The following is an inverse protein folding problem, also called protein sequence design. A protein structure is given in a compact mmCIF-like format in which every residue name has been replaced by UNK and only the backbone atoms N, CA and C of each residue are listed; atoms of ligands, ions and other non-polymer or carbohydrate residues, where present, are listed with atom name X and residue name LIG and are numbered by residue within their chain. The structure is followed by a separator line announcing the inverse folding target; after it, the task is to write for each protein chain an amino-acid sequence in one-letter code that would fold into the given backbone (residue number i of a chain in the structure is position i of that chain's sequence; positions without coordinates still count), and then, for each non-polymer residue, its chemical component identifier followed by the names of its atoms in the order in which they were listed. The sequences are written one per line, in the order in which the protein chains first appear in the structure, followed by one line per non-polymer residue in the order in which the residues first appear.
data_IF_265854116569
#
_entry.id   IF_265854116569
#
_cell.length_a   1.000
_cell.length_b   1.000
_cell.length_c   1.000
_cell.angle_alpha   90.00
_cell.angle_beta   90.00
_cell.angle_gamma   90.00
#
_symmetry.space_group_name_H-M   'P 1'
#
loop_
_entity.id
_entity.type
_entity.pdbx_description
1 polymer ?
#
# COMPACT_ATOMS: atom_id res chain seq x y z
N UNK A 1 5.33 15.39 14.13
CA UNK A 1 4.29 14.25 13.44
C UNK A 1 4.73 13.73 12.22
N UNK A 2 4.49 12.56 11.87
CA UNK A 2 4.84 11.67 10.57
C UNK A 2 3.27 11.62 9.75
N UNK A 3 2.84 11.70 8.60
CA UNK A 3 1.69 11.71 7.78
C UNK A 3 2.16 10.14 7.04
N UNK A 4 0.85 9.37 7.35
CA UNK A 4 1.03 8.63 6.33
C UNK A 4 0.16 8.76 4.95
N UNK A 5 0.87 8.43 4.22
CA UNK A 5 0.43 8.35 2.52
C UNK A 5 -0.26 7.29 1.94
N UNK A 6 -0.82 7.84 0.79
CA UNK A 6 -1.71 7.20 -0.03
C UNK A 6 -1.09 5.77 -1.05
N UNK A 7 0.08 6.27 -0.77
CA UNK A 7 1.15 4.91 -1.08
C UNK A 7 2.05 3.98 0.10
N UNK A 8 1.26 3.78 1.40
CA UNK A 8 1.62 3.17 2.61
C UNK A 8 3.33 3.53 2.68
N UNK A 9 3.18 4.69 2.96
CA UNK A 9 4.60 5.30 3.69
C UNK A 9 4.07 6.36 4.24
N UNK A 10 5.58 7.07 4.92
CA UNK A 10 5.33 7.85 6.14
C UNK A 10 6.09 9.14 5.38
N UNK A 11 5.62 10.73 6.01
CA UNK A 11 6.12 11.04 5.95
C UNK A 11 6.82 12.39 6.99
N UNK A 12 7.92 12.69 6.64
CA UNK A 12 8.25 13.43 8.42
C UNK A 12 8.42 15.16 7.27
N UNK A 13 7.58 15.95 8.23
CA UNK A 13 7.72 17.73 7.97
C UNK A 13 8.92 18.58 8.56
N UNK A 14 9.27 19.35 8.40
CA UNK A 14 10.29 20.12 9.10
C UNK A 14 11.65 19.47 9.44
N UNK A 15 12.12 18.71 8.63
CA UNK A 15 13.55 18.54 9.45
C UNK A 15 13.88 19.71 8.94
N UNK A 16 15.10 19.96 9.91
CA UNK A 16 16.39 20.75 9.83
C UNK A 16 17.08 20.41 8.84
N UNK A 17 17.88 20.67 7.65
CA UNK A 17 19.14 20.42 7.23
C UNK A 17 19.45 19.78 7.46
N UNK A 18 20.25 20.64 8.77
CA UNK A 18 21.60 20.15 9.19
C UNK A 18 21.26 18.45 10.16
N UNK A 19 20.14 18.54 10.24
CA UNK A 19 19.69 17.15 10.96
C UNK A 19 19.35 15.98 9.91
N UNK A 20 19.39 15.77 9.06
CA UNK A 20 19.58 15.60 7.70
C UNK A 20 19.96 14.13 8.13
N UNK A 21 21.34 13.78 8.24
CA UNK A 21 22.43 13.04 8.15
C UNK A 21 22.07 12.37 9.28
N UNK A 22 21.77 12.65 10.85
CA UNK A 22 21.65 12.03 11.98
C UNK A 22 19.77 10.91 11.31
N UNK A 23 19.00 12.21 10.69
CA UNK A 23 17.99 11.28 10.34
C UNK A 23 18.18 10.27 9.40
N UNK A 24 18.92 10.05 8.86
CA UNK A 24 19.43 9.14 7.72
C UNK A 24 20.12 8.27 8.24
N UNK A 25 20.82 8.07 9.44
CA UNK A 25 21.84 7.13 10.30
C UNK A 25 20.94 6.31 11.39
N UNK A 26 19.67 7.46 11.48
CA UNK A 26 18.75 6.84 12.53
C UNK A 26 17.86 5.73 11.74
N UNK A 27 17.87 6.38 10.30
CA UNK A 27 16.87 5.14 9.82
C UNK A 27 17.54 3.87 9.04
N UNK A 28 18.80 3.89 9.26
CA UNK A 28 19.74 3.12 8.41
C UNK A 28 20.26 1.75 9.13
N UNK A 29 19.69 2.48 10.75
CA UNK A 29 20.08 1.25 12.22
C UNK A 29 18.93 0.71 12.45
N UNK A 30 17.67 0.56 11.36
CA UNK A 30 16.27 -0.16 11.70
C UNK A 30 16.01 -0.48 10.18
N UNK A 31 17.07 -0.55 9.21
CA UNK A 31 16.91 -1.26 7.85
C UNK A 31 15.94 0.05 7.00
N UNK A 32 15.68 1.02 7.31
CA UNK A 32 14.72 1.87 6.27
C UNK A 32 16.07 3.00 5.76
N UNK A 33 15.41 3.47 4.42
CA UNK A 33 16.18 4.72 3.79
C UNK A 33 14.86 5.58 3.18
N UNK A 34 15.48 6.61 2.84
CA UNK A 34 14.55 7.95 1.86
C UNK A 34 15.17 7.43 0.59
N UNK A 35 16.21 6.60 0.14
CA UNK A 35 16.78 6.58 -1.32
C UNK A 35 15.30 6.48 -1.97
N UNK A 36 15.54 7.33 -3.40
CA UNK A 36 14.33 7.01 -4.55
C UNK A 36 12.92 7.18 -4.20
N UNK A 37 12.62 7.70 -2.94
CA UNK A 37 11.26 8.31 -2.53
C UNK A 37 10.68 9.27 -3.30
N UNK A 38 11.32 10.11 -4.30
CA UNK A 38 10.65 11.23 -4.82
C UNK A 38 11.73 11.07 -6.30
N UNK A 39 11.05 11.92 -7.05
CA UNK A 39 12.26 12.24 -8.44
C UNK A 39 11.45 11.54 -9.64
N UNK A 40 12.63 10.70 -10.61
CA UNK A 40 12.13 10.41 -11.72
C UNK A 40 12.15 9.33 -11.88
N UNK A 41 12.30 8.28 -10.90
CA UNK A 41 12.72 6.93 -10.59
C UNK A 41 11.50 6.08 -10.53
N UNK A 42 11.86 4.91 -9.66
CA UNK A 42 11.12 3.74 -9.54
C UNK A 42 10.79 4.05 -7.93
N UNK A 43 9.03 4.29 -7.40
CA UNK A 43 8.41 5.11 -6.16
C UNK A 43 8.10 3.59 -5.70
N UNK A 44 7.96 3.78 -4.13
CA UNK A 44 7.25 2.75 -3.29
C UNK A 44 6.41 1.60 -3.68
N UNK A 45 6.96 0.36 -3.76
CA UNK A 45 6.19 -0.35 -4.77
C UNK A 45 5.06 -0.69 -3.36
N UNK A 46 3.93 -0.85 -3.61
CA UNK A 46 2.00 -0.98 -2.54
C UNK A 46 2.11 -2.38 -3.11
N UNK A 47 1.51 -2.61 -1.90
CA UNK A 47 1.32 -4.23 -1.87
C UNK A 47 -0.46 -3.95 -1.10
N UNK A 48 -1.20 -5.24 -1.20
CA UNK A 48 -2.45 -4.98 0.11
C UNK A 48 -1.87 -5.28 1.24
N UNK A 49 -2.99 -4.08 1.89
CA UNK A 49 -2.80 -4.04 3.52
C UNK A 49 -2.82 -5.10 4.35
N UNK A 50 -4.25 -6.02 4.27
CA UNK A 50 -4.14 -7.53 4.57
C UNK A 50 -3.20 -8.09 3.56
N UNK A 51 -2.38 -8.67 2.95
CA UNK A 51 -1.66 -9.10 3.21
C UNK A 51 -1.01 -10.19 3.46
N UNK A 52 -0.90 -11.61 3.57
CA UNK A 52 -0.81 -12.44 4.29
C UNK A 52 -1.61 -12.68 5.27
N UNK A 53 -2.59 -12.32 5.63
CA UNK A 53 -3.90 -12.36 7.00
C UNK A 53 -5.03 -12.09 6.41
N UNK A 54 -5.18 -12.25 5.24
CA UNK A 54 -6.79 -12.35 3.96
C UNK A 54 -7.03 -13.76 3.79
N UNK A 55 -8.60 -14.04 4.03
CA UNK A 55 -9.05 -15.28 3.41
C UNK A 55 -8.65 -15.23 1.87
N UNK A 56 -8.83 -14.21 1.26
CA UNK A 56 -9.03 -14.36 -0.25
C UNK A 56 -7.85 -14.15 -1.33
N UNK A 57 -6.97 -13.97 -0.56
CA UNK A 57 -5.63 -14.11 -1.16
C UNK A 57 -5.38 -15.39 -1.95
N UNK A 58 -4.73 -15.65 -3.02
CA UNK A 58 -3.78 -16.86 -3.47
C UNK A 58 -2.69 -17.00 -2.62
N UNK A 59 -1.97 -16.41 -2.75
CA UNK A 59 -0.13 -16.26 -1.81
C UNK A 59 -0.38 -14.71 -1.41
N UNK A 60 0.66 -14.43 -0.67
CA UNK A 60 0.79 -13.15 -0.01
C UNK A 60 2.04 -12.30 -1.14
N UNK A 61 1.33 -11.15 -0.95
CA UNK A 61 2.52 -10.17 -1.99
C UNK A 61 3.36 -9.73 -1.79
N UNK A 62 3.66 -9.62 -0.24
CA UNK A 62 4.79 -9.03 -0.12
C UNK A 62 5.78 -9.49 0.11
N UNK A 63 5.98 -10.72 -0.88
CA UNK A 63 7.62 -11.31 -0.76
C UNK A 63 7.61 -10.94 -2.33
N UNK A 64 6.49 -10.60 -3.30
CA UNK A 64 6.59 -10.42 -4.35
C UNK A 64 7.00 -8.74 -4.38
N UNK A 65 6.46 -7.87 -3.36
CA UNK A 65 6.45 -6.11 -3.26
C UNK A 65 8.02 -6.23 -3.46
N UNK A 66 8.80 -6.57 -1.88
CA UNK A 66 9.96 -6.32 -1.45
C UNK A 66 11.56 -6.91 -2.51
N UNK A 67 11.14 -8.00 -2.96
CA UNK A 67 11.59 -8.77 -4.06
C UNK A 67 11.94 -7.84 -5.16
N UNK A 68 10.97 -7.22 -5.73
CA UNK A 68 10.54 -5.68 -6.33
C UNK A 68 11.13 -4.76 -5.97
N UNK A 69 10.96 -4.57 -4.71
CA UNK A 69 12.01 -3.29 -3.75
C UNK A 69 13.60 -3.48 -3.79
N UNK A 70 14.01 -4.71 -3.44
CA UNK A 70 15.14 -4.67 -3.77
C UNK A 70 15.75 -4.73 -5.03
N UNK A 71 15.20 -5.25 -6.21
CA UNK A 71 15.62 -5.03 -7.23
C UNK A 71 15.76 -3.32 -7.97
N UNK A 72 14.99 -3.02 -7.73
CA UNK A 72 14.16 -1.73 -8.26
C UNK A 72 15.33 -0.61 -7.43
N UNK A 73 15.80 -0.64 -6.22
CA UNK A 73 16.63 0.17 -5.03
C UNK A 73 18.06 0.08 -5.72
N UNK A 74 18.64 1.62 -6.35
CA UNK A 74 19.83 1.73 -6.33
C UNK A 74 20.01 1.05 -7.74
N UNK A 75 18.94 1.08 -9.00
CA UNK A 75 19.22 -0.54 -9.92
C UNK A 75 20.02 1.25 -11.29
N UNK A 76 20.88 0.15 -11.40
CA UNK A 76 21.66 1.18 -12.75
C UNK A 76 21.48 1.74 -13.72
N UNK A 77 20.14 1.14 -14.24
CA UNK A 77 19.62 1.78 -15.81
C UNK A 77 18.13 2.37 -15.02
N UNK A 78 17.74 2.14 -14.10
CA UNK A 78 16.26 2.87 -13.56
C UNK A 78 16.30 4.16 -12.78
N UNK A 79 18.11 4.70 -12.04
CA UNK A 79 17.59 5.47 -10.87
C UNK A 79 17.02 7.05 -12.12
N UNK A 80 17.11 6.84 -12.86
CA UNK A 80 16.78 8.20 -14.39
C UNK A 80 15.82 8.16 -15.36
N UNK A 81 14.49 7.54 -15.05
CA UNK A 81 13.43 7.18 -15.94
C UNK A 81 12.85 8.39 -16.30
N UNK A 82 12.07 8.49 -17.93
CA UNK A 82 11.12 10.00 -17.91
C UNK A 82 10.54 10.66 -17.28
N UNK A 83 9.86 9.64 -16.10
CA UNK A 83 8.69 10.25 -15.08
C UNK A 83 8.90 9.71 -14.05
N UNK A 84 8.03 9.95 -12.53
CA UNK A 84 8.01 8.47 -12.00
C UNK A 84 7.07 7.44 -12.21
N UNK A 85 7.87 6.48 -11.66
CA UNK A 85 7.13 5.23 -11.77
C UNK A 85 6.91 4.50 -10.74
N UNK A 86 5.33 3.74 -11.15
CA UNK A 86 4.71 3.04 -9.11
C UNK A 86 4.65 1.66 -10.06
N UNK A 87 4.76 0.79 -8.72
CA UNK A 87 4.49 -0.65 -9.29
C UNK A 87 3.37 -0.78 -7.78
N UNK A 88 2.43 -1.58 -8.23
CA UNK A 88 1.14 -2.27 -6.77
C UNK A 88 1.19 -3.85 -7.53
N UNK A 89 0.93 -4.56 -6.27
CA UNK A 89 0.98 -6.07 -6.09
C UNK A 89 0.01 -6.13 -5.47
N UNK A 90 -1.11 -7.39 -6.34
CA UNK A 90 -2.19 -8.03 -5.04
C UNK A 90 -1.98 -9.48 -5.10
N UNK A 91 -2.33 -10.29 -4.09
CA UNK A 91 -2.25 -11.42 -3.95
C UNK A 91 -3.91 -11.79 -3.79
N UNK A 92 -5.19 -10.94 -3.97
CA UNK A 92 -6.11 -11.29 -3.69
C UNK A 92 -6.73 -10.70 -4.91
N UNK A 93 -8.09 -11.55 -5.67
CA UNK A 93 -9.07 -11.42 -6.82
C UNK A 93 -9.35 -9.64 -6.79
N UNK A 94 -9.81 -9.70 -5.15
CA UNK A 94 -10.08 -8.22 -4.61
C UNK A 94 -9.11 -7.12 -4.62
N UNK A 95 -9.11 -6.08 -5.38
CA UNK A 95 -7.90 -4.85 -5.55
C UNK A 95 -7.92 -4.08 -4.94
N UNK A 96 -7.24 -4.65 -3.10
CA UNK A 96 -6.97 -3.68 -2.67
C UNK A 96 -5.73 -3.33 -2.43
N UNK A 97 -4.81 -3.55 -3.63
CA UNK A 97 -3.87 -2.23 -4.05
C UNK A 97 -3.79 -1.16 -4.83
N UNK A 98 -5.28 -1.31 -5.22
CA UNK A 98 -5.27 -0.45 -6.21
C UNK A 98 -4.25 -0.29 -7.77
N UNK A 99 -4.32 -1.65 -7.99
CA UNK A 99 -3.36 -1.62 -9.49
C UNK A 99 -3.25 -1.32 -10.44
N UNK A 100 -4.56 -1.25 -11.22
CA UNK A 100 -5.01 -0.59 -11.94
C UNK A 100 -4.65 1.18 -11.92
N UNK A 101 -4.35 1.60 -10.84
CA UNK A 101 -4.06 2.76 -11.03
C UNK A 101 -2.68 3.06 -10.75
N UNK A 102 -1.64 2.27 -10.78
CA UNK A 102 -0.14 2.23 -11.14
C UNK A 102 0.59 2.02 -12.17
N UNK A 103 1.36 2.58 -12.59
CA UNK A 103 2.32 2.54 -14.21
C UNK A 103 2.21 1.07 -14.21
N UNK A 104 2.67 -0.12 -13.43
CA UNK A 104 2.84 -1.53 -13.14
C UNK A 104 1.72 -1.66 -12.35
N UNK A 105 0.74 -2.72 -12.55
CA UNK A 105 -0.12 -3.38 -11.66
C UNK A 105 -0.12 -5.04 -11.50
N UNK A 106 0.27 -5.34 -10.76
CA UNK A 106 0.47 -7.04 -10.50
C UNK A 106 -0.56 -7.80 -10.04
N UNK A 107 -1.47 -8.66 -9.84
CA UNK A 107 -2.23 -9.52 -9.70
C UNK A 107 -2.37 -10.77 -9.73
N UNK A 108 -1.96 -11.54 -8.59
CA UNK A 108 -2.08 -12.71 -8.12
C UNK A 108 -3.27 -13.73 -9.22
N UNK A 109 -2.59 -14.38 -10.04
CA UNK A 109 -3.46 -15.17 -11.02
C UNK A 109 -3.15 -16.90 -11.02
N UNK A 110 -3.92 -17.73 -11.19
CA UNK A 110 -3.39 -19.09 -11.39
C UNK A 110 -3.90 -19.74 -12.97
N UNK A 111 -2.98 -20.48 -13.51
CA UNK A 111 -3.17 -20.67 -14.92
C UNK A 111 -4.35 -22.07 -14.96
N UNK A 112 -4.49 -22.23 -15.94
CA UNK A 112 -5.53 -23.68 -16.03
C UNK A 112 -4.94 -24.90 -15.48
N UNK A 113 -3.35 -25.18 -15.28
CA UNK A 113 -3.19 -26.00 -14.38
C UNK A 113 -2.98 -25.83 -12.64
N UNK A 114 -3.38 -24.81 -12.37
CA UNK A 114 -3.53 -23.76 -11.53
C UNK A 114 -2.60 -23.87 -10.09
N UNK A 115 -1.09 -23.29 -11.41
CA UNK A 115 0.18 -22.75 -11.04
C UNK A 115 0.15 -21.31 -10.90
N UNK A 116 0.42 -20.72 -9.93
CA UNK A 116 0.47 -19.49 -9.43
C UNK A 116 1.75 -18.73 -10.30
N UNK A 117 0.93 -17.32 -10.69
CA UNK A 117 1.30 -16.44 -11.50
C UNK A 117 1.42 -15.42 -11.56
N UNK A 118 0.93 -14.23 -12.80
CA UNK A 118 1.04 -12.63 -12.32
C UNK A 118 0.12 -12.47 -13.64
N UNK A 119 -1.20 -11.74 -13.48
CA UNK A 119 -1.27 -10.98 -14.79
C UNK A 119 -1.25 -9.42 -14.51
N UNK A 120 -0.54 -8.81 -15.89
CA UNK A 120 0.51 -8.05 -15.64
C UNK A 120 -0.26 -6.92 -16.44
N UNK A 121 -0.83 -5.97 -15.48
CA UNK A 121 -1.32 -4.31 -16.26
C UNK A 121 -0.35 -3.70 -16.16
N UNK A 122 -0.55 -2.53 -17.02
CA UNK A 122 0.63 -1.64 -17.28
C UNK A 122 -0.05 0.17 -17.73
N UNK A 123 0.24 0.79 -17.46
CA UNK A 123 -0.26 2.75 -18.12
C UNK A 123 -1.02 3.13 -16.97
N UNK A 124 -1.52 2.67 -15.96
CA UNK A 124 -2.32 3.32 -15.15
C UNK A 124 -2.07 4.60 -14.46
N UNK A 125 -2.90 5.78 -14.15
CA UNK A 125 -2.68 6.42 -12.97
C UNK A 125 -4.03 7.73 -12.87
N UNK A 126 -3.97 8.33 -12.13
CA UNK A 126 -4.94 9.11 -11.55
C UNK A 126 -4.59 10.54 -11.46
N UNK A 127 -3.66 10.69 -12.31
CA UNK A 127 -2.81 12.14 -12.55
C UNK A 127 -3.47 13.06 -13.68
N UNK A 128 -2.86 14.38 -13.95
CA UNK A 128 -3.98 15.06 -14.43
C UNK A 128 -4.67 14.59 -15.86
N UNK A 129 -4.40 13.06 -16.70
CA UNK A 129 -4.43 12.86 -17.56
C UNK A 129 -5.03 11.56 -16.77
N UNK A 130 -6.45 10.97 -16.08
CA UNK A 130 -6.09 10.15 -15.63
C UNK A 130 -6.82 8.73 -16.47
N UNK A 131 -6.22 7.58 -16.16
CA UNK A 131 -6.02 6.58 -17.32
C UNK A 131 -5.83 4.88 -16.20
N UNK A 132 -7.22 4.60 -16.69
CA UNK A 132 -7.32 2.84 -16.19
C UNK A 132 -6.35 2.28 -16.94
N UNK A 133 -5.17 1.32 -15.74
CA UNK A 133 -4.37 0.49 -16.40
C UNK A 133 -4.82 -0.65 -17.58
N UNK A 134 -4.51 -0.98 -18.69
CA UNK A 134 -4.53 -2.11 -19.80
C UNK A 134 -4.08 -3.56 -19.27
N UNK A 135 -4.22 -4.59 -18.98
CA UNK A 135 -3.76 -5.94 -18.95
C UNK A 135 -2.95 -5.87 -20.36
N UNK A 136 -1.95 -6.46 -20.62
CA UNK A 136 -0.67 -6.58 -21.08
C UNK A 136 -0.30 -7.81 -21.49
N UNK A 137 -0.29 -8.53 -20.28
CA UNK A 137 -0.70 -9.94 -20.38
C UNK A 137 -1.52 -10.26 -19.00
N UNK A 138 -1.96 -11.72 -19.66
CA UNK A 138 -3.18 -12.43 -18.81
C UNK A 138 -2.39 -12.91 -17.91
N UNK A 139 -1.27 -13.83 -17.96
CA UNK A 139 -0.75 -15.11 -17.30
C UNK A 139 1.26 -14.33 -17.26
N UNK A 140 1.95 -14.62 -16.52
CA UNK A 140 3.44 -14.51 -16.51
C UNK A 140 3.53 -15.41 -15.47
N UNK A 141 4.47 -16.47 -15.41
CA UNK A 141 4.99 -17.11 -14.26
C UNK A 141 5.91 -16.61 -13.42
N UNK A 142 5.65 -17.00 -12.22
CA UNK A 142 6.60 -16.44 -11.49
C UNK A 142 7.83 -16.00 -11.50
N UNK A 143 8.95 -16.34 -12.14
CA UNK A 143 9.85 -16.58 -12.61
C UNK A 143 10.54 -16.25 -13.48
N UNK A 144 9.69 -15.37 -14.17
CA UNK A 144 9.81 -14.77 -15.26
C UNK A 144 9.51 -13.08 -15.03
N UNK A 145 9.09 -12.21 -13.40
CA UNK A 145 8.65 -11.40 -13.43
C UNK A 145 9.64 -10.26 -13.27
N UNK A 146 11.25 -10.28 -13.13
CA UNK A 146 11.61 -9.36 -12.90
C UNK A 146 12.27 -9.31 -14.54
N UNK A 147 12.84 -10.11 -15.39
CA UNK A 147 13.08 -9.59 -16.62
C UNK A 147 11.44 -9.35 -17.62
N UNK A 148 10.48 -9.44 -16.74
CA UNK A 148 9.28 -8.78 -17.81
C UNK A 148 8.97 -7.19 -17.28
N UNK A 149 9.08 -7.11 -15.71
CA UNK A 149 9.28 -5.54 -15.56
C UNK A 149 10.49 -4.87 -16.09
N UNK A 150 11.33 -5.22 -16.17
CA UNK A 150 12.88 -5.12 -17.18
C UNK A 150 12.41 -4.99 -18.51
N UNK A 151 12.00 -5.53 -19.12
CA UNK A 151 11.06 -5.33 -20.88
C UNK A 151 10.61 -3.75 -20.59
N UNK A 152 9.60 -4.08 -19.71
CA UNK A 152 8.63 -2.97 -19.63
C UNK A 152 9.27 -1.78 -19.30
N UNK A 153 10.11 -1.48 -18.59
CA UNK A 153 11.08 -0.37 -17.80
C UNK A 153 12.20 0.05 -18.93
N UNK A 154 12.54 -1.06 -20.13
CA UNK A 154 13.87 -0.86 -20.99
C UNK A 154 13.14 0.17 -22.14
N UNK A 155 11.64 -0.23 -22.73
CA UNK A 155 10.85 -0.07 -23.57
C UNK A 155 10.43 1.88 -22.91
N UNK A 156 9.90 1.49 -21.99
CA UNK A 156 9.65 3.18 -21.36
C UNK A 156 10.96 4.13 -21.24
N UNK A 157 11.75 3.82 -20.62
CA UNK A 157 13.11 4.12 -20.95
C UNK A 157 13.45 5.06 -21.76
N UNK A 158 13.83 4.27 -23.16
CA UNK A 158 14.34 4.15 -24.26
C UNK A 158 13.33 5.38 -25.36
N UNK A 159 11.84 5.16 -25.11
CA UNK A 159 10.84 5.54 -26.00
C UNK A 159 9.89 6.73 -25.03
N UNK A 160 10.19 6.87 -23.65
CA UNK A 160 9.67 7.15 -23.10
C UNK A 160 9.89 8.67 -23.41
N UNK A 161 8.87 9.97 -23.58
CA UNK A 161 9.27 11.14 -23.77
C UNK A 161 9.61 12.17 -22.83
N UNK A 162 10.90 12.83 -22.91
CA UNK A 162 11.63 13.70 -21.66
C UNK A 162 11.52 15.35 -22.23
N UNK A 163 11.04 15.65 -22.89
CA UNK A 163 10.62 16.74 -23.94
C UNK A 163 9.33 17.80 -22.66
N UNK A 164 8.74 16.88 -22.59
CA UNK A 164 6.88 17.59 -21.69
C UNK A 164 7.28 16.62 -20.27
N UNK A 165 7.12 17.47 -19.38
CA UNK A 165 7.13 16.84 -18.23
C UNK A 165 5.66 16.55 -17.73
N UNK A 166 4.36 16.83 -18.55
CA UNK A 166 2.96 16.39 -18.31
C UNK A 166 2.91 15.33 -19.38
N UNK A 167 3.52 15.34 -20.35
CA UNK A 167 3.50 13.57 -21.40
C UNK A 167 3.96 12.78 -20.75
N UNK A 168 5.19 12.89 -19.68
CA UNK A 168 6.44 11.88 -20.23
C UNK A 168 6.33 10.63 -18.89
N UNK A 169 4.92 9.97 -18.82
CA UNK A 169 4.51 8.77 -18.42
C UNK A 169 3.97 7.92 -18.94
N UNK A 170 4.52 6.44 -18.67
CA UNK A 170 4.62 5.28 -19.61
C UNK A 170 2.48 5.19 -20.17
N UNK A 171 1.92 5.77 -19.53
CA UNK A 171 0.70 5.65 -19.72
C UNK A 171 0.29 6.78 -21.07
N UNK A 172 1.46 7.88 -21.29
CA UNK A 172 0.79 8.55 -22.44
C UNK A 172 1.62 8.01 -23.42
N UNK A 173 3.03 7.43 -23.14
CA UNK A 173 3.70 6.19 -24.01
C UNK A 173 2.87 4.89 -24.83
N UNK A 174 1.70 4.65 -23.85
CA UNK A 174 1.18 3.75 -24.54
C UNK A 174 -0.31 3.85 -25.45
N UNK A 175 -0.55 5.42 -24.90
CA UNK A 175 -2.20 5.76 -26.00
C UNK A 175 -1.17 6.35 -26.86
N UNK A 176 -0.18 7.14 -26.98
CA UNK A 176 0.19 7.65 -28.54
C UNK A 176 0.27 6.36 -29.17
N UNK A 177 0.84 5.23 -28.76
CA UNK A 177 2.08 4.25 -29.37
C UNK A 177 1.22 3.28 -29.85
N UNK A 178 -0.42 3.06 -29.09
CA UNK A 178 -1.23 1.61 -28.71
C UNK A 178 -0.49 0.65 -27.89
N UNK A 179 -1.57 -0.23 -27.30
CA UNK A 179 -1.43 -1.01 -26.50
C UNK A 179 -0.70 -2.54 -27.08
N UNK A 180 -1.20 -3.27 -28.32
CA UNK A 180 -0.46 -4.39 -29.07
C UNK A 180 0.83 -3.56 -29.20
N UNK A 181 0.68 -2.09 -30.33
CA UNK A 181 2.49 -2.03 -30.37
C UNK A 181 4.03 -1.98 -29.10
N UNK A 182 2.83 -1.62 -28.05
CA UNK A 182 3.65 -1.73 -26.82
C UNK A 182 3.81 -3.07 -26.53
N UNK A 183 2.81 -3.81 -26.43
CA UNK A 183 3.11 -5.44 -26.07
C UNK A 183 3.79 -6.38 -27.30
N UNK A 184 3.72 -6.30 -28.49
CA UNK A 184 5.07 -6.71 -29.44
C UNK A 184 6.56 -6.18 -29.03
N UNK A 185 6.95 -4.97 -28.76
CA UNK A 185 7.93 -4.67 -27.93
C UNK A 185 8.47 -4.84 -26.78
N UNK A 186 7.73 -4.78 -25.85
CA UNK A 186 7.83 -5.43 -24.65
C UNK A 186 8.02 -7.05 -24.47
N UNK A 187 7.14 -7.69 -25.64
CA UNK A 187 7.12 -8.97 -25.81
C UNK A 187 9.11 -9.50 -26.40
N UNK A 188 9.45 -8.62 -27.44
CA UNK A 188 10.48 -8.61 -28.27
C UNK A 188 11.86 -8.73 -26.99
N UNK A 189 11.85 -7.69 -26.28
CA UNK A 189 12.61 -7.09 -25.48
C UNK A 189 12.48 -8.33 -24.00
N UNK A 190 11.30 -8.52 -23.79
CA UNK A 190 11.31 -9.97 -22.86
C UNK A 190 12.32 -11.42 -23.23
N UNK A 191 12.24 -11.56 -24.39
CA UNK A 191 12.56 -13.02 -25.18
C UNK A 191 14.09 -12.42 -25.17
N UNK A 192 14.14 -11.17 -26.14
CA UNK A 192 15.87 -10.99 -25.69
C UNK A 192 16.46 -11.02 -24.52
N UNK A 193 15.86 -10.55 -23.43
CA UNK A 193 16.67 -10.64 -22.02
C UNK A 193 16.99 -12.13 -21.26
N UNK A 194 15.79 -13.24 -21.86
CA UNK A 194 15.93 -14.47 -22.18
C UNK A 194 17.20 -15.46 -22.50
N UNK A 195 17.12 -14.42 -23.88
CA UNK A 195 18.17 -15.20 -24.60
C UNK A 195 20.11 -14.67 -23.91
N UNK A 196 19.89 -13.74 -23.66
CA UNK A 196 20.95 -12.75 -22.84
C UNK A 196 21.44 -13.22 -21.35
N UNK A 197 22.12 -14.98 -21.45
CA UNK A 197 22.29 -15.19 -19.98
C UNK A 197 23.38 -14.38 -19.67
N UNK A 198 23.36 -13.79 -18.35
CA UNK A 198 23.99 -13.10 -17.54
C UNK A 198 23.45 -11.52 -17.10
N UNK A 199 22.50 -11.20 -17.36
CA UNK A 199 22.21 -9.91 -16.35
C UNK A 199 21.36 -10.00 -15.17
N UNK A 200 21.37 -9.13 -14.52
CA UNK A 200 21.53 -9.44 -13.43
C UNK A 200 19.56 -9.44 -12.52
N UNK A 201 18.90 -9.60 -13.79
CA UNK A 201 17.63 -9.33 -13.72
C UNK A 201 16.45 -10.47 -14.25
N UNK A 202 17.50 -11.56 -15.06
CA UNK A 202 16.30 -12.44 -15.42
C UNK A 202 15.82 -13.42 -14.46
N UNK A 203 16.50 -14.01 -13.47
CA UNK A 203 16.19 -14.65 -12.13
C UNK A 203 17.18 -14.49 -11.29
N UNK A 204 15.86 -13.85 -10.23
CA UNK A 204 16.95 -13.64 -8.71
C UNK A 204 17.01 -14.84 -8.32
N UNK A 205 18.77 -15.16 -7.49
CA UNK A 205 19.04 -15.87 -6.91
C UNK A 205 17.88 -16.53 -6.11
N UNK A 206 17.91 -18.09 -6.33
CA UNK A 206 16.88 -19.26 -5.91
C UNK A 206 16.71 -18.84 -4.11
N UNK A 207 18.08 -18.50 -3.77
CA UNK A 207 18.33 -17.89 -2.23
C UNK A 207 18.11 -16.94 -1.75
N UNK A 208 18.17 -16.35 -2.26
CA UNK A 208 17.58 -14.74 -2.14
C UNK A 208 15.97 -14.66 -1.61
N UNK A 209 15.48 -14.92 -2.95
CA UNK A 209 13.73 -15.56 -2.94
C UNK A 209 13.38 -16.20 -1.76
N UNK A 210 14.19 -17.30 -1.37
CA UNK A 210 13.55 -18.24 -0.50
C UNK A 210 14.29 -17.27 1.16
N UNK A 211 14.82 -16.79 0.80
CA UNK A 211 15.09 -15.46 2.60
C UNK A 211 13.78 -14.45 2.07
N UNK A 212 13.68 -13.93 1.09
CA UNK A 212 12.37 -13.16 1.46
C UNK A 212 10.80 -14.30 1.44
N UNK A 213 11.17 -14.96 1.22
CA UNK A 213 9.72 -15.84 1.58
C UNK A 213 9.74 -16.00 3.11
N UNK A 214 10.83 -16.37 3.19
CA UNK A 214 11.14 -16.72 4.70
C UNK A 214 10.81 -15.36 5.78
N UNK A 215 11.04 -14.64 5.72
CA UNK A 215 10.82 -13.30 6.21
C UNK A 215 8.95 -13.09 6.61
N UNK A 216 8.73 -13.25 5.16
CA UNK A 216 7.14 -13.29 5.32
C UNK A 216 6.25 -14.54 5.61
N UNK A 217 6.70 -15.35 5.97
CA UNK A 217 6.30 -16.66 6.73
C UNK A 217 5.33 -16.06 7.42
N UNK A 218 3.98 -16.65 7.72
CA UNK A 218 3.10 -16.50 8.76
C UNK A 218 3.30 -16.83 9.68
N UNK A 219 3.19 -15.76 10.71
CA UNK A 219 3.55 -16.09 12.38
C UNK A 219 2.97 -17.79 12.90
N UNK A 220 3.44 -17.90 14.04
CA UNK A 220 2.77 -19.37 14.41
C UNK A 220 1.81 -18.73 15.01
N UNK A 221 0.49 -19.22 14.54
CA UNK A 221 -0.65 -18.72 14.66
C UNK A 221 -1.47 -19.89 16.10
N UNK A 222 -1.86 -19.83 17.28
CA UNK A 222 -2.24 -21.22 18.34
C UNK A 222 -4.00 -21.15 17.89
N UNK A 223 -4.00 -22.39 17.63
CA UNK A 223 -5.19 -22.76 17.01
C UNK A 223 -6.40 -22.48 17.87
N UNK A 224 -7.53 -22.16 17.16
CA UNK A 224 -8.53 -21.78 18.31
C UNK A 224 -9.91 -21.86 17.42
N UNK A 225 -10.65 -21.70 18.32
CA UNK A 225 -12.14 -21.52 17.65
C UNK A 225 -12.57 -20.10 17.06
N UNK A 226 -12.88 -20.30 15.70
CA UNK A 226 -13.91 -18.97 15.06
C UNK A 226 -14.51 -18.09 15.98
N UNK A 227 -15.00 -18.66 17.29
CA UNK A 227 -16.16 -18.10 18.42
C UNK A 227 -15.54 -17.65 19.11
N UNK A 228 -15.16 -16.40 19.46
CA UNK A 228 -14.58 -16.05 20.89
C UNK A 228 -15.70 -15.48 21.92
N UNK A 229 -16.61 -16.38 23.24
CA UNK A 229 -17.67 -15.93 23.55
C UNK A 229 -17.37 -14.74 24.70
N UNK A 230 -16.04 -14.65 25.35
CA UNK A 230 -15.81 -13.02 26.44
C UNK A 230 -15.34 -12.28 24.90
N UNK A 231 -14.95 -12.41 24.15
CA UNK A 231 -14.99 -11.24 22.82
C UNK A 231 -16.61 -10.49 22.21
N UNK A 232 -17.45 -11.49 22.23
CA UNK A 232 -19.22 -11.27 21.50
C UNK A 232 -19.67 -10.94 23.13
N UNK A 233 -19.23 -11.42 24.52
CA UNK A 233 -19.96 -11.20 25.86
C UNK A 233 -19.40 -9.19 26.01
N UNK A 234 -18.13 -9.40 25.69
CA UNK A 234 -17.63 -7.58 25.52
C UNK A 234 -18.57 -6.66 24.89
N UNK A 235 -18.19 -7.12 23.48
CA UNK A 235 -18.89 -6.46 22.36
C UNK A 235 -20.83 -6.50 22.76
N UNK A 236 -21.09 -7.17 23.54
CA UNK A 236 -22.23 -7.04 23.64
C UNK A 236 -22.86 -5.93 24.98
N UNK A 237 -21.87 -5.89 25.38
CA UNK A 237 -21.93 -4.89 26.98
C UNK A 237 -21.81 -3.67 26.40
N UNK A 238 -20.65 -3.47 25.43
CA UNK A 238 -20.32 -2.06 25.71
C UNK A 238 -20.42 -1.43 23.94
N UNK A 239 -21.67 -0.52 23.55
CA UNK A 239 -21.86 -0.05 22.57
C UNK A 239 -20.70 0.31 21.81
N UNK A 240 -20.11 1.71 21.82
CA UNK A 240 -18.89 1.84 21.97
C UNK A 240 -18.08 1.20 20.97
N UNK A 241 -17.21 0.12 22.13
CA UNK A 241 -16.93 -1.15 21.60
C UNK A 241 -17.22 -1.99 20.57
N UNK A 242 -18.36 -2.26 20.07
CA UNK A 242 -18.98 -2.66 18.77
C UNK A 242 -19.29 -2.00 18.09
N UNK A 243 -19.47 -0.99 18.21
CA UNK A 243 -19.33 0.36 17.13
C UNK A 243 -18.14 0.12 16.02
N UNK A 244 -17.23 0.29 17.08
CA UNK A 244 -15.57 0.37 16.63
C UNK A 244 -15.52 -1.11 15.99
N UNK A 245 -15.87 -2.38 16.11
CA UNK A 245 -15.97 -3.66 15.78
C UNK A 245 -16.69 -3.75 14.69
N UNK A 246 -17.80 -2.85 14.40
CA UNK A 246 -18.68 -3.36 13.39
C UNK A 246 -17.76 -2.54 12.10
N UNK A 247 -16.82 -1.51 12.37
CA UNK A 247 -16.76 -0.86 11.25
C UNK A 247 -14.64 -1.20 10.73
N UNK A 248 -14.41 -1.04 11.83
CA UNK A 248 -12.65 -1.24 11.89
C UNK A 248 -12.07 -2.73 12.31
N UNK A 249 -13.06 -3.53 12.29
CA UNK A 249 -12.33 -5.31 11.87
C UNK A 249 -12.98 -5.47 10.53
N UNK A 250 -11.64 -6.36 9.91
CA UNK A 250 -12.08 -7.26 9.15
C UNK A 250 -11.83 -8.83 9.19
N UNK A 251 -12.12 -10.01 8.30
CA UNK A 251 -11.95 -11.21 9.11
C UNK A 251 -10.45 -11.19 8.14
N UNK A 252 -10.20 -12.53 8.89
CA UNK A 252 -8.84 -12.98 9.31
C UNK A 252 -8.96 -14.35 8.86
N UNK A 253 -7.79 -14.74 7.58
CA UNK A 253 -8.00 -16.66 7.41
C UNK A 253 -7.74 -17.25 8.42
N UNK A 254 -6.99 -17.25 9.50
CA UNK A 254 -6.62 -18.22 11.04
C UNK A 254 -7.92 -17.71 11.76
N UNK A 255 -8.83 -18.43 12.14
CA UNK A 255 -9.78 -18.51 12.94
C UNK A 255 -9.20 -17.93 14.19
N UNK A 256 -10.43 -17.74 14.99
CA UNK A 256 -10.07 -16.46 16.32
C UNK A 256 -9.20 -15.74 16.07
N UNK A 257 -8.79 -14.84 14.71
CA UNK A 257 -7.89 -13.50 14.59
C UNK A 257 -9.21 -12.91 13.70
N UNK A 258 -8.57 -11.06 13.98
CA UNK A 258 -9.38 -10.36 13.59
C UNK A 258 -7.88 -9.60 12.86
N UNK A 259 -8.11 -8.65 11.54
CA UNK A 259 -7.65 -7.62 11.04
C UNK A 259 -7.92 -6.27 11.59
N UNK A 260 -6.41 -5.82 12.44
CA UNK A 260 -7.52 -4.12 12.59
C UNK A 260 -7.37 -2.91 12.08
N UNK A 261 -7.76 -2.31 11.54
CA UNK A 261 -7.58 -0.77 10.91
C UNK A 261 -7.74 0.18 12.56
N UNK A 262 -6.79 0.67 12.45
CA UNK A 262 -6.73 1.90 13.43
C UNK A 262 -6.68 3.31 12.43
N UNK A 263 -7.39 4.16 12.74
CA UNK A 263 -8.08 5.22 12.17
C UNK A 263 -6.99 6.32 12.12
N UNK A 264 -7.12 6.80 11.62
CA UNK A 264 -5.73 8.16 11.34
C UNK A 264 -7.09 9.19 11.46
N UNK A 265 -8.00 9.06 11.48
CA UNK A 265 -9.14 10.52 10.98
C UNK A 265 -10.20 10.43 11.67
N UNK A 266 -9.37 11.00 13.13
CA UNK A 266 -10.29 11.05 14.34
C UNK A 266 -10.86 12.70 14.13
N UNK A 267 -12.14 13.04 14.39
CA UNK A 267 -12.48 14.36 14.19
C UNK A 267 -11.94 15.50 14.82
N UNK A 268 -12.05 16.27 13.59
CA UNK A 268 -11.20 17.44 14.04
C UNK A 268 -9.71 17.22 13.76
N UNK A 269 -8.98 16.26 13.72
CA UNK A 269 -7.49 15.83 13.33
C UNK A 269 -7.65 15.77 11.67
N UNK A 270 -5.95 15.99 11.42
CA UNK A 270 -5.64 15.93 10.11
C UNK A 270 -5.65 14.22 9.29
N UNK A 271 -6.03 14.10 8.56
CA UNK A 271 -6.21 12.86 8.36
C UNK A 271 -5.11 12.06 7.54
N UNK A 272 -4.78 10.85 8.53
CA UNK A 272 -3.26 10.53 8.33
C UNK A 272 -2.17 11.26 8.40
N UNK A 273 -2.43 12.04 9.72
CA UNK A 273 -1.35 12.47 10.30
C UNK A 273 -1.40 11.60 11.80
N UNK A 274 -0.11 11.48 12.04
CA UNK A 274 0.08 10.70 13.57
C UNK A 274 1.12 11.95 14.32
N UNK A 275 0.85 11.93 15.82
CA UNK A 275 1.87 12.16 17.06
C UNK A 275 2.99 11.12 17.07
N UNK A 276 4.05 11.92 17.98
CA UNK A 276 5.04 10.62 18.52
C UNK A 276 4.75 9.72 19.10
N UNK A 277 3.49 10.13 20.13
CA UNK A 277 2.81 9.20 21.02
C UNK A 277 1.81 8.89 20.56
N UNK A 278 0.99 8.89 19.48
CA UNK A 278 0.53 7.56 18.82
C UNK A 278 1.22 6.49 18.24
N UNK A 279 2.45 6.85 17.53
CA UNK A 279 3.30 6.36 16.87
C UNK A 279 3.82 5.49 18.06
N UNK A 280 4.41 5.64 19.17
CA UNK A 280 4.80 4.19 20.17
C UNK A 280 3.53 3.54 20.45
N UNK A 281 2.16 4.18 20.58
CA UNK A 281 1.18 3.89 21.48
C UNK A 281 0.72 2.36 20.12
N UNK A 282 0.88 2.87 18.66
CA UNK A 282 0.93 1.72 17.60
C UNK A 282 1.93 0.74 17.89
N UNK A 283 3.24 0.97 17.91
CA UNK A 283 4.20 0.12 18.38
C UNK A 283 4.08 -0.92 19.31
N UNK A 284 4.06 0.03 20.65
CA UNK A 284 3.73 -1.19 21.48
C UNK A 284 2.44 -1.81 21.45
N UNK A 285 1.80 -1.50 20.58
CA UNK A 285 0.00 -2.75 20.27
C UNK A 285 0.60 -3.81 19.45
N UNK A 286 1.67 -3.31 18.33
CA UNK A 286 2.11 -4.51 17.39
C UNK A 286 2.85 -5.11 18.23
N UNK A 287 3.91 -4.92 18.92
CA UNK A 287 4.95 -6.03 19.44
C UNK A 287 4.23 -6.77 20.55
N UNK A 288 3.32 -6.28 20.97
CA UNK A 288 2.19 -7.18 21.83
C UNK A 288 0.73 -8.16 21.45
N UNK A 289 0.40 -7.40 20.57
CA UNK A 289 -0.85 -8.20 20.14
C UNK A 289 -1.20 -8.29 18.23
N UNK A 290 0.45 -7.99 17.79
CA UNK A 290 0.62 -8.50 16.31
C UNK A 290 1.59 -8.78 15.36
N UNK A 291 2.49 -9.73 16.95
CA UNK A 291 3.54 -10.04 15.70
C UNK A 291 4.31 -9.16 15.83
N UNK A 292 4.57 -8.06 16.31
CA UNK A 292 5.31 -6.97 16.30
C UNK A 292 5.80 -6.39 14.47
N UNK A 293 4.29 -6.27 14.12
CA UNK A 293 3.81 -6.24 12.70
C UNK A 293 2.82 -4.82 12.63
N UNK A 294 2.86 -3.57 11.90
CA UNK A 294 2.37 -2.67 11.22
C UNK A 294 2.17 -2.85 9.68
N UNK A 295 1.32 -2.44 9.02
CA UNK A 295 1.12 -2.25 7.82
C UNK A 295 0.40 -0.84 7.85
N UNK A 296 0.63 -0.24 6.76
CA UNK A 296 0.17 1.12 6.46
C UNK A 296 -0.62 0.94 4.86
N UNK A 297 -2.48 1.25 5.25
CA UNK A 297 -3.08 0.91 4.23
C UNK A 297 -2.82 2.47 2.83
N UNK A 298 -3.05 2.15 1.37
CA UNK A 298 -3.38 3.87 0.97
C UNK A 298 -4.28 4.58 1.02
N UNK A 299 -5.49 3.80 2.03
CA UNK A 299 -6.68 5.02 2.88
C UNK A 299 -5.66 5.97 4.00
N UNK A 300 -4.17 5.70 4.03
CA UNK A 300 -4.08 6.66 5.05
C UNK A 300 -4.09 5.82 6.93
N UNK A 301 -4.43 4.61 6.63
CA UNK A 301 -5.09 4.20 8.05
C UNK A 301 -3.95 3.38 8.37
N UNK A 302 -3.40 2.94 9.58
CA UNK A 302 -2.67 1.69 9.99
C UNK A 302 -3.29 0.43 10.37
N UNK A 303 -2.53 -0.95 10.42
CA UNK A 303 -3.38 -1.87 10.34
C UNK A 303 -2.28 -2.58 11.34
N UNK A 304 -3.04 -3.49 12.19
CA UNK A 304 -2.70 -4.48 13.12
C UNK A 304 -3.32 -5.70 12.03
N UNK A 305 -2.15 -6.47 11.82
CA UNK A 305 -2.66 -7.88 10.88
C UNK A 305 -3.05 -8.96 11.31
N UNK A 306 -2.92 -9.31 13.17
CA UNK A 306 -2.79 -10.43 13.25
C UNK A 306 -3.14 -10.52 14.98
N UNK A 307 -4.57 -9.85 15.33
CA UNK A 307 -4.84 -10.14 16.45
C UNK A 307 -6.35 -10.65 16.85
N UNK A 308 -5.57 -11.07 18.02
CA UNK A 308 -6.49 -12.21 18.74
C UNK A 308 -7.65 -11.77 19.26
N UNK A 309 -9.17 -12.17 18.30
CA UNK A 309 -10.10 -11.79 19.29
C UNK A 309 -10.35 -11.53 20.69
N UNK A 310 -9.46 -12.75 21.63
CA UNK A 310 -10.00 -12.22 22.93
C UNK A 310 -9.55 -10.39 23.45
N UNK A 311 -7.99 -10.17 22.67
CA UNK A 311 -7.57 -9.08 22.97
C UNK A 311 -8.35 -7.39 22.38
N UNK A 312 -8.92 -7.73 22.00
CA UNK A 312 -9.83 -6.81 21.15
C UNK A 312 -10.57 -5.67 22.07
N UNK A 313 -10.73 -5.91 23.04
CA UNK A 313 -11.81 -4.92 23.79
C UNK A 313 -10.57 -4.38 24.80
N UNK A 314 -9.61 -5.27 25.08
CA UNK A 314 -7.96 -4.20 25.75
C UNK A 314 -7.67 -3.66 24.80
N UNK A 315 -7.21 -3.40 23.60
CA UNK A 315 -7.01 -3.00 22.69
C UNK A 315 -7.35 -1.74 22.53
N UNK A 316 -8.65 -1.85 22.27
CA UNK A 316 -10.13 -0.95 21.74
C UNK A 316 -9.87 0.45 22.97
N UNK A 317 -9.34 -0.11 24.57
CA UNK A 317 -8.87 0.74 25.54
C UNK A 317 -8.43 1.59 25.53
N UNK A 318 -6.64 0.88 24.83
CA UNK A 318 -5.54 1.36 24.78
C UNK A 318 -5.89 2.42 23.90
N UNK A 319 -5.94 2.18 22.42
CA UNK A 319 -6.79 2.91 21.87
C UNK A 319 -7.74 4.31 22.01
N UNK A 320 -8.11 3.94 22.40
CA UNK A 320 -9.39 4.97 23.20
C UNK A 320 -8.47 6.41 23.88
N UNK A 321 -7.26 5.73 24.94
CA UNK A 321 -6.62 6.36 25.48
C UNK A 321 -5.66 7.53 24.92
N UNK A 322 -5.34 6.91 23.05
CA UNK A 322 -4.57 7.81 22.34
C UNK A 322 -5.25 8.86 21.75
N UNK A 323 -6.60 8.65 21.76
CA UNK A 323 -7.22 9.21 20.49
C UNK A 323 -7.08 8.38 19.25
N UNK A 324 -6.84 7.02 19.13
CA UNK A 324 -7.07 6.30 18.03
C UNK A 324 -8.59 5.46 17.65
N UNK A 325 -9.21 4.68 18.57
CA UNK A 325 -10.60 4.35 18.47
C UNK A 325 -11.24 4.99 17.73
N UNK A 326 -11.34 5.33 16.67
CA UNK A 326 -12.56 6.08 15.68
C UNK A 326 -13.20 4.83 15.04
N UNK A 327 -14.41 5.25 15.33
CA UNK A 327 -15.17 3.89 14.28
C UNK A 327 -15.53 4.32 13.18
N UNK A 328 -14.98 4.87 12.45
CA UNK A 328 -15.24 5.96 10.87
C UNK A 328 -14.75 4.78 9.57
N UNK A 329 -14.05 3.39 9.87
CA UNK A 329 -13.61 2.78 8.37
C UNK A 329 -14.61 2.82 7.68
N UNK A 330 -14.35 3.33 6.71
CA UNK A 330 -15.70 3.40 5.27
C UNK A 330 -16.47 4.38 5.37
N UNK A 331 -17.06 4.94 6.44
CA UNK A 331 -18.20 5.77 6.67
C UNK A 331 -17.39 7.15 6.51
N UNK A 332 -18.46 8.15 5.86
CA UNK A 332 -18.16 8.99 5.47
C UNK A 332 -17.12 10.09 6.14
N UNK A 333 -16.93 10.11 7.11
CA UNK A 333 -15.54 10.57 7.63
C UNK A 333 -14.18 9.66 7.63
N UNK A 334 -14.41 8.98 7.16
CA UNK A 334 -13.23 7.59 6.75
C UNK A 334 -12.08 8.86 5.73
N UNK A 335 -11.93 9.69 5.45
CA UNK A 335 -11.49 11.00 4.00
C UNK A 335 -10.14 10.43 3.92
N UNK A 336 -10.00 10.14 2.90
CA UNK A 336 -8.34 10.69 2.17
C UNK A 336 -8.43 11.73 1.62
N UNK A 337 -7.25 12.68 2.71
CA UNK A 337 -6.56 13.42 2.28
C UNK A 337 -5.29 14.24 1.22
N UNK A 338 -4.76 14.38 0.83
CA UNK A 338 -3.56 15.11 0.53
C UNK A 338 -3.45 16.41 1.48
N UNK A 339 -2.47 16.83 1.99
CA UNK A 339 -1.60 17.77 2.40
C UNK A 339 -2.01 19.18 2.14
N UNK A 340 -2.68 18.91 0.30
CA UNK A 340 -3.28 20.57 -0.02
C UNK A 340 -1.58 22.06 0.63
N UNK A 341 -2.84 23.02 0.26
CA UNK A 341 -1.46 24.07 0.25
C UNK A 341 -1.02 24.48 1.53
N UNK A 342 -1.46 23.39 2.55
CA UNK A 342 -1.31 23.29 4.32
C UNK A 342 0.22 23.25 3.80
N UNK A 343 0.70 22.51 3.55
CA UNK A 343 2.77 22.36 3.57
C UNK A 343 3.01 21.70 2.01
N UNK A 344 2.16 21.64 0.82
CA UNK A 344 2.44 21.40 -0.35
C UNK A 344 2.25 22.70 -1.56
N UNK A 345 3.89 22.59 -2.13
CA UNK A 345 3.92 23.87 -2.78
C UNK A 345 3.41 23.62 -4.39
N UNK A 346 3.02 22.80 -4.47
CA UNK A 346 2.13 22.33 -5.89
C UNK A 346 0.49 22.52 -5.71
N UNK A 347 0.13 22.79 -4.54
CA UNK A 347 -1.44 23.01 -4.73
C UNK A 347 -2.35 24.26 -5.06
N UNK A 348 -3.41 24.41 -5.65
CA UNK A 348 -4.23 24.90 -5.52
C UNK A 348 -5.49 24.67 -4.68
N UNK A 349 -5.75 24.29 -4.11
CA UNK A 349 -6.54 24.23 -3.30
C UNK A 349 -6.19 23.65 -1.50
N UNK A 350 -6.71 24.18 -0.29
CA UNK A 350 -6.73 23.65 0.30
C UNK A 350 -7.22 22.02 0.65
N UNK A 351 -7.01 21.44 1.53
CA UNK A 351 -7.47 19.88 1.82
C UNK A 351 -7.71 19.72 2.83
N UNK A 352 -6.86 19.53 3.97
CA UNK A 352 -7.01 19.07 4.82
C UNK A 352 -8.20 19.83 5.43
N UNK A 353 -8.24 21.22 6.22
CA UNK A 353 -9.14 21.86 6.75
C UNK A 353 -10.77 21.79 5.71
N UNK A 354 -11.00 21.21 4.57
CA UNK A 354 -12.37 20.57 3.86
C UNK A 354 -12.73 19.58 4.68
N UNK A 355 -11.34 18.59 4.22
CA UNK A 355 -11.31 16.77 5.12
C UNK A 355 -12.22 17.40 6.57
N UNK A 356 -11.33 18.53 7.33
CA UNK A 356 -11.55 18.23 8.83
C UNK A 356 -13.32 18.91 9.49
N UNK A 357 -13.85 20.14 8.75
CA UNK A 357 -15.31 20.68 8.42
C UNK A 357 -16.00 19.59 7.92
N UNK A 358 -15.77 18.39 7.02
CA UNK A 358 -16.73 17.46 6.72
C UNK A 358 -17.54 16.25 7.68
N UNK A 359 -15.49 15.93 8.31
CA UNK A 359 -15.49 15.38 9.38
C UNK A 359 -16.57 15.82 10.59
N UNK A 360 -16.27 17.14 10.70
CA UNK A 360 -16.91 17.75 11.99
C UNK A 360 -18.74 17.93 11.48
N UNK A 361 -18.81 18.17 10.37
CA UNK A 361 -20.42 18.25 10.14
C UNK A 361 -20.91 16.67 10.02
N UNK A 362 -20.41 15.89 9.98
CA UNK A 362 -20.98 14.21 9.99
C UNK A 362 -20.22 13.62 11.04
N UNK A 363 -19.87 14.64 12.43
CA UNK A 363 -19.81 14.04 13.62
C UNK A 363 -20.33 12.69 14.20
N UNK A 364 -21.65 12.82 14.01
CA UNK A 364 -22.44 11.78 14.46
C UNK A 364 -22.43 10.87 13.83
N UNK A 365 -21.94 9.68 15.23
CA UNK A 365 -21.90 8.38 14.44
C UNK A 365 -23.48 7.60 13.58
N UNK A 366 -25.02 8.22 14.49
CA UNK A 366 -26.34 7.50 14.09
C UNK A 366 -26.34 8.06 12.22
N UNK A 367 -26.19 9.33 12.27
CA UNK A 367 -25.40 10.19 10.99
C UNK A 367 -24.80 9.56 9.75
N UNK A 368 -24.10 9.45 10.43
CA UNK A 368 -22.58 8.88 9.01
C UNK A 368 -23.28 7.27 8.99
N UNK A 369 -23.46 6.80 9.77
CA UNK A 369 -24.49 5.07 9.46
C UNK A 369 -25.55 5.00 8.87
N UNK A 370 -26.22 5.96 8.74
CA UNK A 370 -27.77 6.10 8.08
C UNK A 370 -27.32 6.17 6.40
N UNK A 371 -26.11 7.28 6.38
CA UNK A 371 -25.10 7.44 4.83
C UNK A 371 -24.93 6.01 4.32
N UNK A 372 -24.35 5.35 5.01
CA UNK A 372 -23.63 3.73 4.86
C UNK A 372 -22.10 3.91 4.37
N UNK A 373 -21.70 3.53 3.71
CA UNK A 373 -20.17 3.40 3.32
C UNK A 373 -20.70 4.44 2.22
N UNK A 374 -19.05 5.55 2.40
CA UNK A 374 -18.79 6.58 1.51
C UNK A 374 -17.44 7.13 1.44
N UNK A 375 -17.31 6.78 0.40
CA UNK A 375 -15.66 7.11 0.11
C UNK A 375 -15.41 8.46 -0.01
N UNK A 376 -14.53 9.30 0.52
CA UNK A 376 -14.28 10.87 -0.13
C UNK A 376 -12.71 10.74 -0.32
N UNK A 377 -12.29 11.10 -1.13
CA UNK A 377 -11.01 11.82 -1.58
C UNK A 377 -10.71 12.84 -1.92
N UNK A 378 -9.54 13.85 -1.41
CA UNK A 378 -9.48 15.26 -1.33
C UNK A 378 -8.32 15.52 -1.73
N UNK A 379 -8.00 16.12 -2.76
CA UNK A 379 -6.81 16.70 -3.71
C UNK A 379 -6.57 18.02 -3.77
N UNK A 380 -5.32 18.49 -3.67
CA UNK A 380 -5.22 20.14 -3.61
C UNK A 380 -4.61 20.19 -5.21
N UNK A 381 -4.48 19.67 -6.05
CA UNK A 381 -4.41 19.44 -7.47
C UNK A 381 -4.26 18.82 -8.15
#
# INVERSE_FOLDING_TARGET
YGHFTTRQNIQFNWPRLCDVPDILDALADVGMHAIQTSGNCIRNVTADHFAGAADDEIEDPRATAELLRQWSTDHPEFAFLPRKFKIGVTGSPNDRAVTKSHDIGLRMVRNDAGEPGYEVIVGGGLGRTPIVGKVIRDFLPKDRLLAYIEAILRIYNLEGRRDNKFKARIKILLHEEGLDGIRARVEEEFERLLEEKGGPSILPDPAEVARIERYFAPPAFETRDRDDAGFEAAKAADPVFRAWCDTNLAAHREPGHAIVTISMKAIGEAPGDASSEQMRVMADLAERFSFDELRISHEQNVVLPHVRLADLAGIHGILRKAGLATANIGLISDIIACPGMDYCGLATARSIPIAQDIAQHFSDPLYARTIGEMKIKISGC
#
